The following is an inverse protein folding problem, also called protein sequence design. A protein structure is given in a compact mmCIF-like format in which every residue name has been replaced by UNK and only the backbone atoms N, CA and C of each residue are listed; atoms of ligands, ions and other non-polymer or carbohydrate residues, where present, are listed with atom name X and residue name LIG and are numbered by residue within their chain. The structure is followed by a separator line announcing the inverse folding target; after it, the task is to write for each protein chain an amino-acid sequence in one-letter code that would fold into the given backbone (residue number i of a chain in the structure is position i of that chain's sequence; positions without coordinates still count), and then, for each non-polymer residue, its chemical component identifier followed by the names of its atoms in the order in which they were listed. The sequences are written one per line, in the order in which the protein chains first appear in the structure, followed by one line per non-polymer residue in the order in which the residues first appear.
data_IF_213748065080
#
_entry.id   IF_213748065080
#
_cell.length_a   1.000
_cell.length_b   1.000
_cell.length_c   1.000
_cell.angle_alpha   90.00
_cell.angle_beta   90.00
_cell.angle_gamma   90.00
#
_symmetry.space_group_name_H-M   'P 1'
#
loop_
_entity.id
_entity.type
_entity.pdbx_description
1 polymer ?
#
# COMPACT_ATOMS: atom_id res chain seq x y z
N UNK A 1 59.90 29.08 11.22
CA UNK A 1 59.24 27.32 10.95
C UNK A 1 58.95 27.39 12.04
N UNK A 2 57.40 26.87 12.15
CA UNK A 2 56.32 26.86 12.78
C UNK A 2 55.15 25.91 12.53
N UNK A 3 55.29 24.80 12.30
CA UNK A 3 54.41 23.20 11.92
C UNK A 3 53.21 23.39 12.22
N UNK A 4 52.40 23.55 11.64
CA UNK A 4 50.82 22.58 12.10
C UNK A 4 50.62 21.43 11.31
N UNK A 5 50.08 20.54 12.10
CA UNK A 5 50.07 19.05 11.79
C UNK A 5 48.99 18.82 11.41
N UNK A 6 48.02 19.00 10.28
CA UNK A 6 46.85 18.91 9.80
C UNK A 6 46.08 17.85 10.87
N UNK A 7 47.17 16.45 10.94
CA UNK A 7 46.61 15.60 11.72
C UNK A 7 46.03 15.22 12.44
N UNK A 8 45.90 16.67 13.37
CA UNK A 8 45.66 16.89 14.64
C UNK A 8 44.39 17.79 14.91
N UNK A 9 43.82 18.07 13.67
CA UNK A 9 42.97 19.23 13.42
C UNK A 9 41.35 17.89 13.28
N UNK A 10 41.81 16.55 12.60
CA UNK A 10 41.00 15.95 11.91
C UNK A 10 40.43 15.24 13.52
N UNK A 11 41.03 14.87 13.86
CA UNK A 11 41.13 13.87 15.93
C UNK A 11 40.14 14.92 16.34
N UNK A 12 40.43 15.84 16.69
CA UNK A 12 39.84 16.56 17.71
C UNK A 12 38.20 17.02 17.44
N UNK A 13 37.73 17.10 16.04
CA UNK A 13 36.48 16.99 15.16
C UNK A 13 35.60 15.76 15.93
N UNK A 14 36.45 14.37 15.50
CA UNK A 14 35.72 13.49 15.99
C UNK A 14 35.05 13.32 17.74
N UNK A 15 36.34 13.78 18.48
CA UNK A 15 36.01 13.25 19.85
C UNK A 15 35.34 14.47 20.18
N UNK A 16 34.99 15.72 19.77
CA UNK A 16 33.98 16.74 20.13
C UNK A 16 32.15 16.07 19.77
N UNK A 17 32.36 15.54 18.43
CA UNK A 17 31.24 15.20 17.78
C UNK A 17 30.32 13.75 18.80
N UNK A 18 31.55 12.98 19.46
CA UNK A 18 31.04 11.93 20.19
C UNK A 18 30.80 12.19 21.61
N UNK A 19 31.60 13.43 22.06
CA UNK A 19 30.89 14.15 23.43
C UNK A 19 29.81 14.42 23.20
N UNK A 20 29.59 15.36 22.48
CA UNK A 20 28.24 15.76 22.57
C UNK A 20 26.88 15.00 22.05
N UNK A 21 27.64 13.81 21.59
CA UNK A 21 25.99 12.58 21.52
C UNK A 21 25.56 11.96 22.72
N UNK A 22 26.98 11.91 23.58
CA UNK A 22 27.03 11.55 25.11
C UNK A 22 26.37 11.92 25.88
N UNK A 23 26.62 13.41 26.11
CA UNK A 23 25.76 14.20 26.48
C UNK A 23 24.37 14.20 26.09
N UNK A 24 23.87 14.19 25.30
CA UNK A 24 22.38 13.79 24.56
C UNK A 24 22.02 12.80 25.12
N UNK A 25 22.84 11.65 25.20
CA UNK A 25 22.09 10.37 25.88
C UNK A 25 21.77 10.39 27.22
N UNK A 26 22.52 11.25 28.49
CA UNK A 26 22.91 11.16 29.26
C UNK A 26 21.29 12.57 29.59
N UNK A 27 20.52 13.19 28.77
CA UNK A 27 19.70 14.19 29.28
C UNK A 27 18.38 13.10 29.22
N UNK A 28 18.24 12.18 28.29
CA UNK A 28 16.85 10.91 28.25
C UNK A 28 16.66 10.64 29.47
N UNK A 29 17.80 10.60 30.67
CA UNK A 29 17.48 9.82 31.82
C UNK A 29 16.94 10.52 33.27
N UNK A 30 16.41 11.43 32.92
CA UNK A 30 16.12 12.68 34.35
C UNK A 30 14.50 13.14 34.17
N UNK A 31 13.67 11.94 33.92
CA UNK A 31 12.21 12.04 34.33
C UNK A 31 11.82 10.46 35.14
N UNK A 32 12.40 10.69 35.66
CA UNK A 32 11.48 9.76 36.76
C UNK A 32 11.37 10.10 38.51
N UNK A 33 9.83 9.92 37.85
CA UNK A 33 9.21 11.23 38.94
C UNK A 33 8.60 10.66 40.46
N UNK A 34 8.92 11.24 41.33
CA UNK A 34 8.89 9.96 42.85
C UNK A 34 7.71 9.85 42.94
N UNK A 35 7.12 8.72 43.41
CA UNK A 35 6.06 7.89 43.87
C UNK A 35 5.56 9.18 45.70
N UNK A 36 5.16 10.15 45.67
CA UNK A 36 4.75 10.44 47.11
C UNK A 36 3.04 10.83 46.83
N UNK A 37 2.73 9.72 48.17
CA UNK A 37 1.61 9.49 48.27
C UNK A 37 1.18 10.86 48.66
N UNK A 38 -0.56 10.73 48.29
CA UNK A 38 -1.69 12.00 49.24
C UNK A 38 -2.75 11.79 49.41
N UNK A 39 -3.00 10.93 51.12
CA UNK A 39 -3.86 11.30 51.17
C UNK A 39 -4.49 12.29 51.63
N UNK A 40 -5.80 12.42 50.96
CA UNK A 40 -6.87 13.80 51.41
C UNK A 40 -7.81 12.72 52.16
N UNK A 41 -8.30 12.63 53.32
CA UNK A 41 -9.56 12.65 54.71
C UNK A 41 -9.77 13.73 54.77
N UNK A 42 -11.27 14.73 53.78
CA UNK A 42 -12.38 15.07 54.38
C UNK A 42 -13.05 15.26 53.48
N UNK A 43 -14.31 15.36 53.37
CA UNK A 43 -15.70 15.71 52.78
C UNK A 43 -15.86 17.24 52.16
N UNK A 44 -15.87 17.46 50.86
CA UNK A 44 -16.32 18.33 50.40
C UNK A 44 -17.57 18.39 49.29
N UNK A 45 -18.83 18.41 49.65
CA UNK A 45 -20.46 18.01 49.05
C UNK A 45 -20.21 19.60 48.44
N UNK A 46 -20.45 19.35 47.46
CA UNK A 46 -21.15 20.50 45.81
C UNK A 46 -20.88 19.08 44.87
N UNK A 47 -21.86 19.21 44.43
CA UNK A 47 -22.88 18.99 43.04
C UNK A 47 -22.30 17.88 41.97
N UNK A 48 -23.02 16.60 42.07
CA UNK A 48 -22.19 15.57 41.00
C UNK A 48 -24.14 16.10 40.37
N UNK A 49 -23.80 16.77 39.34
CA UNK A 49 -24.51 16.49 38.39
C UNK A 49 -23.98 15.24 37.83
N UNK A 50 -25.19 14.13 37.85
CA UNK A 50 -24.85 12.72 37.68
C UNK A 50 -24.80 13.34 36.18
N UNK A 51 -23.70 13.24 34.93
CA UNK A 51 -23.54 12.95 33.75
C UNK A 51 -24.02 11.71 33.57
N UNK A 52 -25.39 10.94 33.29
CA UNK A 52 -25.81 9.75 32.65
C UNK A 52 -24.91 9.39 31.53
N UNK A 53 -24.12 8.87 31.84
CA UNK A 53 -23.24 7.86 30.88
C UNK A 53 -24.83 6.65 30.56
N UNK A 54 -25.34 7.12 29.45
CA UNK A 54 -26.09 6.27 28.49
C UNK A 54 -25.52 5.14 28.49
N UNK A 55 -24.81 4.04 29.46
CA UNK A 55 -24.61 3.06 28.94
C UNK A 55 -25.23 2.34 28.11
N UNK A 56 -25.05 2.64 26.77
CA UNK A 56 -25.56 2.29 25.27
C UNK A 56 -25.08 0.70 25.30
N UNK A 57 -26.15 0.15 25.62
CA UNK A 57 -26.20 -1.27 25.12
C UNK A 57 -25.08 -2.03 24.01
N UNK A 58 -23.99 -2.31 24.31
CA UNK A 58 -23.05 -3.42 23.13
C UNK A 58 -23.78 -3.80 21.96
N UNK A 59 -25.29 -3.86 21.88
CA UNK A 59 -25.96 -4.19 20.74
C UNK A 59 -26.19 -3.14 19.76
N UNK A 60 -26.22 -1.75 20.06
CA UNK A 60 -26.63 -1.04 18.81
C UNK A 60 -24.81 -0.85 18.05
N UNK A 61 -23.65 -1.37 18.80
CA UNK A 61 -21.96 -0.83 17.89
C UNK A 61 -22.61 -2.13 16.47
N UNK A 62 -23.09 -3.31 16.60
CA UNK A 62 -23.49 -4.33 15.73
C UNK A 62 -24.40 -4.23 14.59
N UNK A 63 -25.31 -3.82 15.16
CA UNK A 63 -25.97 -3.71 13.90
C UNK A 63 -25.42 -2.36 12.67
N UNK A 64 -24.42 -1.80 12.98
CA UNK A 64 -23.98 -0.77 12.02
C UNK A 64 -22.54 -1.35 10.92
N UNK A 65 -22.34 -2.35 11.21
CA UNK A 65 -21.32 -3.28 11.07
C UNK A 65 -21.80 -4.23 9.82
N UNK A 66 -23.16 -4.85 9.87
CA UNK A 66 -23.54 -5.96 8.54
C UNK A 66 -24.19 -5.06 7.30
N UNK A 67 -24.57 -4.34 6.96
CA UNK A 67 -24.68 -3.87 6.17
C UNK A 67 -23.99 -3.38 5.09
N UNK A 68 -22.46 -3.23 5.26
CA UNK A 68 -21.58 -3.05 3.92
C UNK A 68 -20.97 -4.53 3.37
N UNK A 69 -21.98 -5.00 3.08
CA UNK A 69 -21.78 -6.14 1.85
C UNK A 69 -21.45 -5.54 0.27
N UNK A 70 -19.86 -5.47 0.20
CA UNK A 70 -19.30 -5.04 -0.74
C UNK A 70 -19.82 -6.39 -1.57
N UNK A 71 -20.36 -6.30 -2.90
CA UNK A 71 -20.76 -6.82 -4.02
C UNK A 71 -19.67 -7.96 -4.56
N UNK A 72 -19.29 -8.77 -3.39
CA UNK A 72 -17.99 -9.54 -3.27
C UNK A 72 -18.41 -10.79 -5.15
N UNK A 73 -19.39 -10.80 -5.03
CA UNK A 73 -20.44 -11.38 -6.36
C UNK A 73 -20.06 -10.45 -7.93
N UNK A 74 -19.48 -9.59 -8.46
CA UNK A 74 -19.02 -9.60 -9.03
C UNK A 74 -17.17 -9.29 -9.59
N UNK A 75 -16.98 -9.42 -8.26
CA UNK A 75 -15.36 -9.97 -8.36
C UNK A 75 -15.01 -11.19 -9.46
N UNK A 76 -15.98 -12.31 -9.31
CA UNK A 76 -15.54 -13.78 -9.76
C UNK A 76 -15.66 -13.60 -11.16
N UNK A 77 -16.27 -12.73 -11.66
CA UNK A 77 -16.48 -12.49 -13.46
C UNK A 77 -14.98 -11.74 -13.98
N UNK A 78 -14.39 -10.85 -13.09
CA UNK A 78 -12.89 -9.89 -13.79
C UNK A 78 -11.87 -11.39 -13.73
N UNK A 79 -11.21 -11.08 -14.82
CA UNK A 79 -10.04 -11.79 -14.41
C UNK A 79 -8.64 -10.95 -14.41
N UNK A 80 -7.99 -10.74 -13.45
CA UNK A 80 -6.69 -9.98 -13.71
C UNK A 80 -5.41 -10.72 -14.15
N UNK A 81 -4.55 -10.14 -15.07
CA UNK A 81 -3.77 -10.07 -15.42
C UNK A 81 -2.31 -9.54 -15.73
N UNK A 82 -1.25 -9.97 -15.91
CA UNK A 82 -0.39 -9.16 -16.09
C UNK A 82 0.26 -9.42 -17.88
N UNK A 83 0.87 -8.45 -18.61
CA UNK A 83 1.50 -8.92 -19.57
C UNK A 83 2.97 -9.16 -19.84
N UNK A 84 3.33 -10.39 -20.85
CA UNK A 84 4.32 -11.03 -20.19
C UNK A 84 5.47 -11.55 -21.17
N UNK A 85 6.57 -11.67 -20.75
CA UNK A 85 7.59 -11.39 -21.89
C UNK A 85 7.77 -12.34 -23.15
N UNK A 86 7.48 -12.25 -24.82
CA UNK A 86 7.15 -12.89 -25.59
C UNK A 86 6.89 -12.00 -26.69
N UNK A 87 5.74 -12.25 -27.20
CA UNK A 87 5.15 -11.53 -28.27
C UNK A 87 4.32 -10.25 -27.40
N UNK A 88 5.02 -9.24 -27.53
CA UNK A 88 4.31 -7.82 -27.18
C UNK A 88 4.04 -6.54 -28.23
N UNK A 89 2.87 -6.48 -28.99
CA UNK A 89 2.55 -5.78 -30.06
C UNK A 89 1.39 -5.27 -29.66
N UNK A 90 0.63 -4.26 -30.83
CA UNK A 90 -0.27 -3.39 -30.77
C UNK A 90 -1.51 -4.63 -31.43
N UNK A 91 -1.23 -6.00 -31.83
CA UNK A 91 -2.48 -6.31 -32.21
C UNK A 91 -2.30 -7.91 -30.76
N UNK A 92 -1.49 -8.34 -30.19
CA UNK A 92 -0.60 -9.40 -29.69
C UNK A 92 -0.42 -8.89 -28.74
N UNK A 93 -0.96 -9.96 -27.45
CA UNK A 93 0.59 -9.72 -26.06
C UNK A 93 0.29 -11.26 -25.78
N UNK A 94 1.37 -11.73 -25.02
CA UNK A 94 1.75 -12.76 -24.39
C UNK A 94 1.42 -12.40 -22.55
N UNK A 95 0.98 -13.33 -22.19
CA UNK A 95 0.40 -12.79 -20.54
C UNK A 95 0.71 -14.08 -19.67
N UNK A 96 0.55 -13.79 -18.30
CA UNK A 96 0.98 -14.98 -17.55
C UNK A 96 -0.26 -15.70 -16.80
N UNK A 97 -1.39 -15.30 -17.76
CA UNK A 97 -2.76 -15.69 -17.60
C UNK A 97 -2.65 -17.44 -18.27
N UNK A 98 -3.02 -18.68 -17.16
CA UNK A 98 -3.07 -19.42 -18.18
C UNK A 98 -4.55 -19.85 -18.71
N UNK A 99 -4.34 -20.33 -19.69
CA UNK A 99 -5.59 -20.39 -20.95
C UNK A 99 -5.45 -21.67 -21.21
N UNK A 100 -6.56 -22.54 -20.75
CA UNK A 100 -7.01 -24.33 -20.76
C UNK A 100 -7.23 -24.32 -21.98
N UNK A 101 -8.49 -23.38 -22.50
CA UNK A 101 -8.99 -23.91 -23.62
C UNK A 101 -9.08 -22.36 -24.32
N UNK A 102 -9.00 -22.82 -25.63
CA UNK A 102 -8.98 -22.36 -26.94
C UNK A 102 -10.12 -20.98 -26.94
N UNK A 103 -9.62 -19.56 -27.50
CA UNK A 103 -10.53 -19.34 -27.72
C UNK A 103 -11.49 -18.83 -25.83
N UNK A 104 -11.51 -19.04 -24.94
CA UNK A 104 -11.87 -18.79 -23.62
C UNK A 104 -12.49 -17.26 -23.23
N UNK A 105 -11.60 -16.40 -23.90
CA UNK A 105 -11.54 -14.73 -23.30
C UNK A 105 -12.36 -14.38 -24.90
N UNK A 106 -12.34 -14.79 -25.59
CA UNK A 106 -12.57 -14.31 -27.01
C UNK A 106 -14.41 -13.80 -27.03
N UNK A 107 -14.42 -12.44 -27.57
CA UNK A 107 -15.25 -11.62 -27.38
C UNK A 107 -15.20 -10.92 -25.42
N UNK A 108 -14.65 -11.03 -25.14
CA UNK A 108 -14.58 -9.68 -23.78
C UNK A 108 -13.84 -9.04 -24.32
N UNK A 109 -13.70 -7.99 -23.32
CA UNK A 109 -13.51 -6.91 -23.43
C UNK A 109 -12.00 -6.56 -22.49
N UNK A 110 -11.01 -6.50 -23.06
CA UNK A 110 -9.45 -6.36 -22.04
C UNK A 110 -9.26 -5.16 -21.37
N UNK A 111 -8.71 -4.14 -19.99
CA UNK A 111 -9.07 -3.45 -19.89
C UNK A 111 -7.68 -3.21 -19.27
N UNK A 112 -7.17 -1.79 -19.64
CA UNK A 112 -5.09 -1.72 -19.13
C UNK A 112 -5.69 -1.25 -17.86
N UNK A 113 -5.08 -1.37 -16.45
CA UNK A 113 -4.89 -0.81 -15.18
C UNK A 113 -4.22 0.66 -15.47
N UNK A 114 -4.96 1.45 -14.34
CA UNK A 114 -4.82 3.37 -14.55
C UNK A 114 -3.18 3.25 -14.01
N UNK A 115 -2.15 2.50 -13.37
CA UNK A 115 -1.38 2.16 -12.43
C UNK A 115 0.03 1.36 -13.82
N UNK A 116 -0.35 1.12 -14.67
CA UNK A 116 0.50 0.41 -15.63
C UNK A 116 1.62 1.28 -16.07
N UNK A 117 2.73 0.52 -16.35
CA UNK A 117 4.03 1.29 -16.40
C UNK A 117 4.00 2.27 -17.65
N UNK A 118 2.97 1.99 -18.83
CA UNK A 118 2.54 2.27 -20.11
C UNK A 118 1.63 3.23 -19.85
N UNK A 119 2.14 4.61 -19.83
CA UNK A 119 0.94 5.80 -20.00
C UNK A 119 0.27 5.94 -21.09
N UNK A 120 0.26 5.41 -22.04
CA UNK A 120 -0.56 5.54 -23.25
C UNK A 120 -1.73 3.52 -23.06
N UNK A 121 -1.37 3.24 -21.97
CA UNK A 121 -2.08 2.28 -21.59
C UNK A 121 -3.00 2.38 -20.76
N UNK A 122 -2.89 3.27 -20.30
CA UNK A 122 -3.91 3.45 -18.45
C UNK A 122 -5.41 3.77 -18.63
N UNK A 123 -5.95 3.01 -18.62
CA UNK A 123 -7.42 2.72 -18.91
C UNK A 123 -8.08 2.66 -20.59
N UNK A 124 -6.88 1.99 -21.48
CA UNK A 124 -7.65 1.68 -22.66
C UNK A 124 -7.93 0.25 -22.64
N UNK A 125 -9.47 0.48 -23.14
CA UNK A 125 -9.69 -0.89 -23.46
C UNK A 125 -9.76 -1.46 -24.84
N UNK A 126 -9.76 -2.65 -25.28
CA UNK A 126 -10.06 -3.32 -26.77
C UNK A 126 -10.60 -4.62 -26.60
N UNK A 127 -11.68 -5.04 -27.50
CA UNK A 127 -11.88 -6.53 -27.48
C UNK A 127 -10.93 -7.70 -27.74
N UNK A 128 -11.20 -8.75 -27.26
CA UNK A 128 -10.43 -9.83 -27.46
C UNK A 128 -10.86 -10.95 -28.60
N UNK A 129 -10.07 -10.37 -30.02
CA UNK A 129 -10.39 -11.48 -31.04
C UNK A 129 -9.95 -13.22 -31.16
N UNK A 130 -8.81 -13.58 -30.16
CA UNK A 130 -8.62 -14.77 -29.91
C UNK A 130 -8.01 -14.92 -28.64
N UNK A 131 -8.09 -16.01 -28.19
CA UNK A 131 -6.59 -16.54 -26.91
C UNK A 131 -6.21 -18.14 -27.22
N UNK A 132 -5.04 -18.49 -26.99
CA UNK A 132 -4.35 -19.29 -27.33
C UNK A 132 -3.93 -19.48 -25.99
N UNK A 133 -3.71 -21.27 -26.01
CA UNK A 133 -3.67 -21.91 -24.74
C UNK A 133 -1.96 -22.09 -24.65
N UNK A 134 -1.22 -21.77 -25.80
CA UNK A 134 0.33 -21.50 -25.77
C UNK A 134 0.92 -20.21 -25.24
N UNK A 135 1.63 -20.42 -24.24
CA UNK A 135 1.86 -19.18 -23.48
C UNK A 135 0.95 -18.05 -23.14
N UNK A 136 -0.16 -18.06 -22.95
CA UNK A 136 -0.95 -17.17 -22.75
C UNK A 136 -1.62 -16.23 -23.47
N UNK A 137 -0.73 -16.25 -24.71
CA UNK A 137 -0.96 -15.50 -25.93
C UNK A 137 -3.20 -14.81 -26.23
N UNK A 138 -2.52 -13.27 -25.80
CA UNK A 138 -4.02 -12.67 -26.35
C UNK A 138 -3.68 -11.91 -27.77
N UNK A 139 -4.98 -12.58 -28.43
CA UNK A 139 -5.02 -11.23 -29.87
C UNK A 139 -6.13 -10.66 -29.76
N UNK A 140 -6.26 -9.04 -30.08
CA UNK A 140 -6.91 -7.72 -29.95
C UNK A 140 -6.89 -7.05 -31.32
N UNK A 141 -8.20 -6.51 -30.92
CA UNK A 141 -8.35 -5.33 -32.42
C UNK A 141 -7.03 -4.44 -32.69
N UNK A 142 -6.95 -3.44 -31.67
CA UNK A 142 -5.98 -2.87 -31.40
C UNK A 142 -5.63 -1.88 -30.87
N UNK A 143 -4.11 -1.77 -29.76
CA UNK A 143 -3.48 -0.89 -28.98
C UNK A 143 -3.33 0.36 -29.88
N UNK A 144 -3.08 1.37 -29.18
CA UNK A 144 -2.39 2.12 -29.38
C UNK A 144 -0.93 2.09 -29.69
N UNK A 145 -0.07 1.77 -28.71
CA UNK A 145 1.25 1.47 -28.04
C UNK A 145 0.95 -0.21 -28.00
N UNK A 146 2.20 -0.58 -28.04
CA UNK A 146 2.69 -1.96 -27.89
C UNK A 146 2.60 -2.06 -26.14
N UNK A 147 1.71 -2.87 -25.24
CA UNK A 147 2.76 -3.26 -23.58
C UNK A 147 3.36 -4.00 -23.70
N UNK A 148 4.03 -3.23 -22.18
CA UNK A 148 5.85 -3.97 -21.77
C UNK A 148 5.21 -5.06 -20.64
N UNK A 149 6.46 -5.78 -20.80
CA UNK A 149 6.41 -6.37 -19.97
C UNK A 149 6.31 -6.32 -18.18
N UNK A 150 4.90 -6.82 -17.53
CA UNK A 150 4.56 -6.52 -15.99
C UNK A 150 3.70 -5.08 -16.53
N UNK A 151 2.93 -4.95 -17.49
CA UNK A 151 1.72 -4.07 -17.45
C UNK A 151 0.77 -4.70 -17.16
N UNK A 152 -0.27 -4.32 -16.07
CA UNK A 152 -1.27 -4.66 -15.35
C UNK A 152 -2.58 -4.88 -16.20
N UNK A 153 -3.76 -5.72 -16.55
CA UNK A 153 -4.73 -5.38 -17.39
C UNK A 153 -5.89 -6.59 -16.15
N UNK A 154 -7.35 -6.14 -16.83
CA UNK A 154 -8.45 -6.87 -16.31
C UNK A 154 -9.17 -7.56 -17.23
N UNK A 155 -9.72 -8.55 -17.61
CA UNK A 155 -10.50 -9.21 -18.50
C UNK A 155 -12.14 -8.94 -17.57
N UNK A 156 -13.01 -8.61 -18.19
CA UNK A 156 -14.45 -8.05 -18.04
C UNK A 156 -15.24 -9.19 -18.98
#
# INVERSE_FOLDING_TARGET
MTGYCVKCRKRRHMKDTLRLVMAALAALSLFAAPASAFSFGKKSTQAVETVEIITVPEQLITDLQEDFDLPESSAAAIVDGAAATGTLSTTEMTTDLTISVADQYKGRIIIFASDTSTAALQGQATDITAASTTNGKLTFTALTTAPSNGDTFSIV
#
